data_IF_186804166182
#
_entry.id   IF_186804166182
#
_cell.length_a   1.000
_cell.length_b   1.000
_cell.length_c   1.000
_cell.angle_alpha   90.00
_cell.angle_beta   90.00
_cell.angle_gamma   90.00
#
_symmetry.space_group_name_H-M   'P 1'
#
loop_
_entity.id
_entity.type
_entity.pdbx_description
1 polymer ?
#
# COMPACT_ATOMS: atom_id res chain seq x y z
N UNK A 1 25.86 -15.70 5.92
CA UNK A 1 24.86 -16.68 5.92
C UNK A 1 23.11 -16.30 5.88
N UNK A 2 22.92 -15.06 6.42
CA UNK A 2 21.62 -14.18 6.05
C UNK A 2 21.36 -13.68 4.58
N UNK A 3 22.51 -13.09 4.00
CA UNK A 3 22.42 -12.73 2.52
C UNK A 3 21.96 -13.70 1.61
N UNK A 4 23.12 -14.60 1.64
CA UNK A 4 22.33 -15.70 0.69
C UNK A 4 20.78 -16.36 0.93
N UNK A 5 20.92 -16.64 2.15
CA UNK A 5 18.96 -17.17 2.58
C UNK A 5 18.42 -15.85 1.79
N UNK A 6 18.47 -14.96 1.97
CA UNK A 6 17.99 -13.68 0.99
C UNK A 6 17.97 -14.02 -0.48
N UNK A 7 18.81 -14.30 -0.97
CA UNK A 7 19.00 -14.54 -2.67
C UNK A 7 18.27 -15.91 -2.80
N UNK A 8 18.42 -16.76 -2.21
CA UNK A 8 17.67 -18.22 -2.51
C UNK A 8 16.13 -17.92 -2.77
N UNK A 9 15.79 -16.87 -1.43
CA UNK A 9 14.28 -16.86 -1.49
C UNK A 9 13.46 -16.03 -1.83
N UNK A 10 14.53 -15.00 -2.76
CA UNK A 10 14.39 -14.39 -4.23
C UNK A 10 13.80 -15.45 -5.20
N UNK A 11 14.63 -16.68 -6.11
CA UNK A 11 14.69 -17.49 -6.61
C UNK A 11 13.35 -17.45 -7.22
N UNK A 12 12.40 -18.42 -6.35
CA UNK A 12 11.06 -18.98 -6.35
C UNK A 12 10.55 -17.57 -7.14
N UNK A 13 10.27 -16.41 -6.60
CA UNK A 13 9.42 -15.83 -7.31
C UNK A 13 10.39 -14.87 -9.02
N UNK A 14 10.99 -14.81 -9.36
CA UNK A 14 11.20 -14.62 -10.18
C UNK A 14 10.65 -15.42 -11.53
N UNK A 15 10.82 -16.49 -10.87
CA UNK A 15 9.61 -17.74 -12.45
C UNK A 15 8.27 -17.08 -13.12
N UNK A 16 7.83 -16.08 -12.52
CA UNK A 16 7.04 -15.08 -12.72
C UNK A 16 7.01 -14.03 -14.02
N UNK A 17 8.48 -13.37 -13.90
CA UNK A 17 9.23 -12.93 -15.10
C UNK A 17 8.60 -13.37 -16.63
N UNK A 18 8.33 -12.42 -17.44
CA UNK A 18 7.57 -12.70 -18.52
C UNK A 18 8.70 -12.71 -19.75
N UNK A 19 10.08 -12.38 -19.32
CA UNK A 19 11.45 -12.51 -20.20
C UNK A 19 12.36 -12.59 -18.88
N UNK A 20 13.52 -13.06 -19.96
CA UNK A 20 15.17 -12.93 -18.84
C UNK A 20 15.49 -11.75 -18.45
N UNK A 21 15.16 -10.97 -18.84
CA UNK A 21 14.80 -9.67 -18.07
C UNK A 21 14.04 -9.21 -17.46
N UNK A 22 13.10 -9.35 -17.55
CA UNK A 22 12.38 -9.40 -16.27
C UNK A 22 12.47 -9.68 -15.24
N UNK A 23 12.60 -11.29 -14.95
CA UNK A 23 13.37 -12.21 -14.13
C UNK A 23 14.44 -11.56 -13.45
N UNK A 24 15.28 -11.12 -13.98
CA UNK A 24 16.86 -9.85 -13.49
C UNK A 24 15.94 -9.08 -13.08
N UNK A 25 15.21 -8.04 -13.34
CA UNK A 25 14.71 -7.12 -12.77
C UNK A 25 13.99 -7.22 -11.20
N UNK A 26 12.94 -8.31 -11.53
CA UNK A 26 12.57 -9.01 -10.72
C UNK A 26 13.42 -9.29 -9.35
N UNK A 27 14.80 -10.15 -9.75
CA UNK A 27 15.37 -10.69 -8.60
C UNK A 27 16.24 -9.02 -8.19
N UNK A 28 16.58 -8.00 -8.53
CA UNK A 28 17.13 -6.73 -8.17
C UNK A 28 16.20 -6.16 -7.06
N UNK A 29 14.90 -6.36 -7.47
CA UNK A 29 13.46 -5.78 -6.69
C UNK A 29 13.48 -6.55 -5.49
N UNK A 30 13.03 -7.57 -5.42
CA UNK A 30 13.31 -8.40 -3.99
C UNK A 30 15.07 -8.74 -3.20
N UNK A 31 16.09 -8.55 -4.06
CA UNK A 31 17.32 -8.48 -3.60
C UNK A 31 17.42 -6.61 -2.96
N UNK A 32 16.83 -6.04 -3.20
CA UNK A 32 16.95 -4.27 -2.43
C UNK A 32 16.41 -4.39 -1.32
N UNK A 33 14.99 -5.26 -1.63
CA UNK A 33 14.26 -5.36 -0.16
C UNK A 33 14.82 -6.09 1.16
N UNK A 34 15.33 -7.32 0.60
CA UNK A 34 15.76 -8.03 1.37
C UNK A 34 17.69 -8.08 1.80
N UNK A 35 17.75 -6.60 1.66
CA UNK A 35 19.30 -6.27 1.49
C UNK A 35 19.28 -5.33 2.96
N UNK A 36 19.58 -6.36 3.83
CA UNK A 36 19.15 -5.43 5.49
C UNK A 36 19.33 -3.62 5.30
N UNK A 37 19.28 -2.94 5.67
CA UNK A 37 19.42 -1.33 6.22
C UNK A 37 20.76 -1.52 6.57
N UNK A 38 21.28 -2.31 7.19
CA UNK A 38 22.27 -2.33 8.06
C UNK A 38 23.68 -2.36 6.97
N UNK A 39 23.48 -2.76 5.63
CA UNK A 39 24.18 -2.89 4.65
C UNK A 39 24.14 -1.92 3.24
N UNK A 40 24.27 -0.63 3.67
CA UNK A 40 23.90 0.39 2.59
C UNK A 40 24.99 0.03 1.61
N UNK A 41 26.12 -0.52 1.65
CA UNK A 41 26.76 -0.51 0.41
C UNK A 41 26.49 -1.61 -0.50
N UNK A 42 25.50 -2.98 -0.32
CA UNK A 42 25.08 -3.54 -0.98
C UNK A 42 23.71 -2.68 -1.59
N UNK A 43 23.13 -2.09 -0.74
CA UNK A 43 21.90 -1.46 -1.19
C UNK A 43 21.97 -0.58 -2.30
N UNK A 44 23.20 0.32 -2.04
CA UNK A 44 23.38 1.07 -2.94
C UNK A 44 24.07 0.73 -4.52
N UNK A 45 24.55 -0.61 -4.53
CA UNK A 45 25.33 -1.39 -5.16
C UNK A 45 23.71 -2.31 -6.39
N UNK A 46 23.42 -2.53 -5.79
CA UNK A 46 21.63 -3.16 -6.45
C UNK A 46 21.00 -1.76 -6.90
N UNK A 47 20.84 -0.90 -6.01
CA UNK A 47 20.46 0.27 -7.13
C UNK A 47 20.80 1.31 -8.17
N UNK A 48 22.14 1.19 -8.11
CA UNK A 48 23.01 1.23 -9.41
C UNK A 48 22.87 0.14 -10.37
N UNK A 49 22.75 -0.92 -10.19
CA UNK A 49 22.09 -2.03 -11.45
C UNK A 49 20.82 -1.53 -11.57
N UNK A 50 20.00 -1.40 -10.73
CA UNK A 50 18.50 -1.27 -11.25
C UNK A 50 18.50 0.35 -12.11
N UNK A 51 19.36 0.99 -11.71
CA UNK A 51 19.54 2.43 -12.60
C UNK A 51 19.97 1.80 -14.08
N UNK A 52 21.12 1.12 -14.21
CA UNK A 52 21.59 0.90 -15.60
C UNK A 52 20.60 -0.10 -15.92
N UNK A 53 19.38 -0.74 -16.16
CA UNK A 53 18.56 -1.51 -16.86
C UNK A 53 17.34 -0.92 -16.36
N UNK A 54 17.10 0.76 -16.14
CA UNK A 54 16.02 1.47 -16.24
C UNK A 54 16.70 2.11 -17.89
N UNK A 55 15.25 2.92 -18.07
CA UNK A 55 15.28 4.00 -19.09
C UNK A 55 15.11 5.07 -18.58
N UNK A 56 15.23 6.29 -18.51
CA UNK A 56 15.00 7.61 -18.12
C UNK A 56 14.51 7.80 -16.92
N UNK A 57 15.49 7.23 -16.12
CA UNK A 57 14.85 6.55 -14.55
C UNK A 57 13.97 5.47 -14.11
N UNK A 58 13.28 4.89 -14.94
CA UNK A 58 12.20 4.39 -14.69
C UNK A 58 12.57 2.74 -15.19
N UNK A 59 11.96 1.96 -14.17
CA UNK A 59 12.45 0.76 -14.31
C UNK A 59 11.17 0.04 -14.58
N UNK A 60 10.96 -0.62 -15.73
CA UNK A 60 9.60 -1.52 -16.35
C UNK A 60 9.85 -3.09 -15.69
N UNK A 61 9.25 -3.32 -15.48
CA UNK A 61 8.90 -4.97 -15.28
C UNK A 61 7.76 -5.59 -15.56
N UNK A 62 7.84 -6.83 -16.02
CA UNK A 62 6.47 -7.45 -16.65
C UNK A 62 6.54 -8.74 -15.72
N UNK A 63 5.77 -9.29 -15.40
CA UNK A 63 4.92 -10.38 -14.76
C UNK A 63 4.02 -11.31 -15.18
N UNK A 64 3.37 -11.82 -14.84
CA UNK A 64 2.76 -13.14 -14.31
C UNK A 64 1.96 -13.47 -13.37
N UNK A 65 1.09 -13.28 -12.51
CA UNK A 65 0.57 -13.72 -11.64
C UNK A 65 -0.65 -14.18 -11.16
N UNK A 66 -0.95 -15.51 -11.09
CA UNK A 66 -2.70 -16.25 -11.35
C UNK A 66 -3.16 -15.94 -12.46
N UNK A 67 -2.53 -16.22 -13.35
CA UNK A 67 -2.56 -16.29 -15.26
C UNK A 67 -2.80 -15.14 -15.39
N UNK A 68 -3.58 -14.03 -14.80
CA UNK A 68 -3.00 -12.36 -15.36
C UNK A 68 -2.24 -11.82 -15.35
N UNK A 69 -1.62 -10.99 -16.60
CA UNK A 69 -0.26 -9.95 -16.52
C UNK A 69 -0.08 -8.96 -16.05
N UNK A 70 1.01 -8.52 -15.79
CA UNK A 70 1.24 -7.15 -15.17
C UNK A 70 2.53 -6.61 -15.68
N UNK A 71 2.41 -5.47 -15.35
CA UNK A 71 3.38 -4.13 -16.38
C UNK A 71 3.67 -3.23 -15.15
N UNK A 72 4.39 -3.06 -14.32
CA UNK A 72 4.70 -1.49 -13.72
C UNK A 72 5.83 -1.42 -14.05
N UNK A 73 5.69 -0.03 -13.59
CA UNK A 73 6.52 1.19 -14.32
C UNK A 73 6.90 2.04 -12.83
N UNK A 74 8.14 1.58 -12.14
CA UNK A 74 9.17 2.26 -11.23
C UNK A 74 9.97 2.75 -11.10
N UNK A 75 9.64 3.94 -10.33
CA UNK A 75 11.16 4.89 -10.15
C UNK A 75 12.09 4.49 -9.54
N UNK A 76 13.31 4.03 -10.46
CA UNK A 76 14.18 3.46 -9.92
C UNK A 76 15.13 4.16 -9.18
N UNK A 77 14.95 5.57 -8.63
CA UNK A 77 15.63 6.17 -7.69
C UNK A 77 14.81 6.26 -6.38
N UNK A 78 13.61 5.82 -6.21
CA UNK A 78 12.29 5.75 -4.95
C UNK A 78 12.98 4.29 -4.60
N UNK A 79 12.88 4.45 -3.41
CA UNK A 79 12.98 2.96 -2.63
C UNK A 79 11.63 2.68 -2.35
N UNK A 80 11.03 3.39 -2.08
CA UNK A 80 9.62 2.76 -1.92
C UNK A 80 8.72 2.28 -2.84
N UNK A 81 9.13 2.95 -4.16
CA UNK A 81 8.39 1.98 -5.50
C UNK A 81 9.13 0.38 -5.13
N UNK A 82 10.35 0.49 -5.05
CA UNK A 82 10.93 -0.92 -4.98
C UNK A 82 10.46 -1.81 -3.83
N UNK A 83 10.45 -1.42 -2.37
CA UNK A 83 9.59 -1.75 -1.43
C UNK A 83 8.59 -2.81 -2.05
N UNK A 84 7.40 -1.26 -2.36
CA UNK A 84 6.14 -1.89 -2.58
C UNK A 84 6.00 -2.73 -3.61
N UNK A 85 6.88 -2.88 -4.77
CA UNK A 85 6.69 -3.77 -6.08
C UNK A 85 7.24 -5.18 -5.17
N UNK A 86 8.33 -5.53 -4.39
CA UNK A 86 8.89 -6.69 -3.50
C UNK A 86 7.80 -6.95 -3.03
N UNK A 87 6.95 -6.79 -2.35
CA UNK A 87 5.85 -7.08 -1.67
C UNK A 87 4.65 -7.49 -2.51
N UNK A 88 4.35 -6.63 -3.47
CA UNK A 88 3.66 -6.83 -4.20
C UNK A 88 3.74 -8.54 -5.16
N UNK A 89 4.85 -8.47 -5.47
CA UNK A 89 5.40 -9.54 -5.82
C UNK A 89 5.48 -10.77 -5.21
N UNK A 90 5.79 -10.76 -4.03
CA UNK A 90 5.69 -11.88 -2.57
C UNK A 90 4.44 -11.95 -2.58
N UNK A 91 3.42 -11.51 -3.04
CA UNK A 91 2.15 -11.85 -2.56
C UNK A 91 1.30 -11.67 -0.95
N UNK A 92 1.52 -10.76 -0.63
CA UNK A 92 1.32 -10.09 0.82
C UNK A 92 -0.18 -9.51 0.96
N UNK A 93 -0.82 -9.39 0.03
CA UNK A 93 -2.28 -9.35 -0.04
C UNK A 93 -3.19 -9.98 0.11
N UNK A 94 -4.00 -9.79 1.00
CA UNK A 94 -5.32 -10.82 1.25
C UNK A 94 -6.52 -10.35 0.84
N UNK A 95 -7.21 -10.82 0.12
CA UNK A 95 -8.53 -10.26 -0.11
C UNK A 95 -9.99 -11.18 0.38
N UNK A 96 -11.04 -10.29 0.19
CA UNK A 96 -12.08 -10.23 0.90
C UNK A 96 -12.91 -11.99 0.23
N UNK A 97 -13.51 -12.63 1.15
CA UNK A 97 -14.12 -13.87 0.78
C UNK A 97 -15.17 -13.80 -0.26
N UNK A 98 -15.68 -12.72 -0.76
CA UNK A 98 -16.91 -12.94 -1.48
C UNK A 98 -16.61 -11.07 -1.97
N UNK A 99 -17.49 -11.09 -3.51
CA UNK A 99 -17.04 -9.87 -4.32
C UNK A 99 -17.81 -8.57 -3.75
N UNK A 100 -17.23 -7.63 -3.40
CA UNK A 100 -17.18 -6.46 -2.60
C UNK A 100 -17.81 -5.89 -4.08
N UNK A 101 -18.58 -4.39 -3.59
CA UNK A 101 -19.42 -4.01 -4.24
C UNK A 101 -18.87 -2.02 -4.35
N UNK A 102 -17.82 -2.49 -3.58
CA UNK A 102 -16.98 -1.03 -3.87
C UNK A 102 -15.83 -1.13 -3.11
N UNK A 103 -14.68 -0.69 -3.94
CA UNK A 103 -13.13 -0.84 -3.08
C UNK A 103 -12.63 0.24 -2.99
N UNK A 104 -12.59 0.56 -1.63
CA UNK A 104 -11.40 1.84 -1.59
C UNK A 104 -10.46 1.34 -1.00
N UNK A 105 -9.20 2.68 -1.91
CA UNK A 105 -7.89 1.96 -2.05
C UNK A 105 -7.15 3.27 -0.89
N UNK A 106 -6.58 3.40 -0.09
CA UNK A 106 -6.43 4.70 0.84
C UNK A 106 -4.70 4.63 1.40
N UNK A 107 -4.09 5.32 0.89
CA UNK A 107 -2.42 5.09 0.45
C UNK A 107 -2.53 4.46 -1.01
N UNK A 108 -3.10 4.93 -1.89
CA UNK A 108 -2.80 4.40 -3.08
C UNK A 108 -1.42 3.98 -3.49
N UNK A 109 -0.29 4.91 -3.35
CA UNK A 109 1.05 4.85 -3.71
C UNK A 109 1.14 4.68 -5.58
N UNK A 110 1.91 3.95 -5.86
CA UNK A 110 1.83 4.25 -7.08
C UNK A 110 0.79 2.87 -8.07
N UNK A 111 -0.44 2.77 -7.17
CA UNK A 111 -1.16 1.73 -7.96
C UNK A 111 -1.12 0.40 -8.10
N UNK A 112 -0.42 -0.60 -6.94
CA UNK A 112 -0.11 -1.70 -7.07
C UNK A 112 -1.19 -2.66 -6.60
N UNK A 113 -1.57 -2.08 -5.42
CA UNK A 113 -2.59 -2.81 -5.02
C UNK A 113 -4.11 -2.39 -5.75
N UNK A 114 -4.71 -1.26 -6.26
CA UNK A 114 -5.65 -0.74 -7.45
C UNK A 114 -5.61 -1.66 -8.31
N UNK A 115 -4.28 -1.98 -9.19
CA UNK A 115 -3.59 -2.85 -10.75
C UNK A 115 -4.62 -4.41 -10.48
N UNK A 116 -4.31 -4.82 -8.81
CA UNK A 116 -4.05 -6.09 -8.33
C UNK A 116 -5.91 -6.56 -8.26
N UNK A 117 -6.48 -5.46 -7.28
CA UNK A 117 -7.99 -5.22 -6.92
C UNK A 117 -9.09 -5.53 -8.49
N UNK A 118 -8.40 -4.70 -9.47
CA UNK A 118 -9.29 -4.44 -11.03
C UNK A 118 -8.95 -5.72 -11.78
N UNK A 119 -7.52 -6.50 -11.37
CA UNK A 119 -7.70 -7.69 -12.80
C UNK A 119 -8.55 -8.68 -11.35
N UNK A 120 -8.79 -8.57 -10.37
CA UNK A 120 -9.72 -9.85 -9.14
C UNK A 120 -11.11 -9.83 -9.47
N UNK A 121 -11.45 -8.35 -9.74
CA UNK A 121 -13.08 -7.32 -9.47
C UNK A 121 -12.97 -6.46 -10.91
N UNK A 122 -13.06 -7.36 -12.22
CA UNK A 122 -12.96 -5.88 -13.15
C UNK A 122 -14.28 -4.85 -13.23
N UNK A 123 -15.60 -6.13 -12.88
CA UNK A 123 -16.53 -4.71 -12.89
C UNK A 123 -16.50 -3.58 -11.67
N UNK A 124 -15.70 -3.57 -10.35
CA UNK A 124 -16.04 -3.04 -9.57
C UNK A 124 -14.65 -2.03 -9.42
N UNK A 125 -15.09 -0.42 -9.61
CA UNK A 125 -14.40 0.44 -9.69
C UNK A 125 -13.74 0.78 -8.26
N UNK A 126 -12.44 1.35 -8.60
CA UNK A 126 -11.79 1.87 -7.17
C UNK A 126 -11.27 2.74 -7.24
N UNK A 127 -11.84 3.60 -5.63
CA UNK A 127 -11.32 4.80 -5.40
C UNK A 127 -10.28 4.81 -4.85
N UNK A 128 -9.26 5.48 -5.77
CA UNK A 128 -7.99 5.20 -5.16
C UNK A 128 -7.27 6.85 -4.60
N UNK A 129 -7.17 6.81 -3.30
CA UNK A 129 -6.81 7.91 -2.27
C UNK A 129 -5.15 8.12 -2.21
N UNK A 130 -4.66 9.15 -2.64
CA UNK A 130 -3.28 9.50 -2.83
C UNK A 130 -2.79 10.67 -2.28
N UNK A 131 -2.25 11.00 -1.06
CA UNK A 131 -1.82 12.12 -0.25
C UNK A 131 -0.86 12.77 -1.29
N UNK A 132 0.71 12.51 -1.60
CA UNK A 132 1.55 12.40 -2.66
C UNK A 132 1.35 13.01 -3.71
N UNK A 133 1.62 14.11 -4.37
CA UNK A 133 1.22 14.98 -5.98
C UNK A 133 2.61 13.79 -6.82
N UNK A 134 3.43 13.71 -6.02
CA UNK A 134 4.63 12.99 -6.37
C UNK A 134 4.35 11.46 -7.34
N UNK A 135 3.55 10.96 -5.99
CA UNK A 135 2.78 9.91 -6.34
C UNK A 135 1.40 9.86 -7.39
N UNK A 136 0.97 11.09 -7.54
CA UNK A 136 0.02 10.20 -8.39
C UNK A 136 0.19 10.27 -10.04
N UNK A 137 1.27 10.57 -10.63
CA UNK A 137 1.79 10.42 -11.82
C UNK A 137 2.07 9.10 -12.07
N UNK A 138 3.10 8.68 -11.22
CA UNK A 138 3.11 7.23 -11.07
C UNK A 138 1.68 5.80 -10.80
N UNK A 139 0.77 6.30 -10.05
CA UNK A 139 -0.08 5.99 -10.05
C UNK A 139 -1.26 5.76 -11.11
N UNK A 140 -0.66 7.28 -11.88
CA UNK A 140 -2.03 7.29 -13.38
C UNK A 140 -1.21 6.41 -14.10
N UNK A 141 0.21 6.47 -14.59
CA UNK A 141 0.67 5.55 -15.42
C UNK A 141 0.61 4.00 -14.89
N UNK A 142 0.89 3.56 -13.96
CA UNK A 142 0.57 2.39 -13.41
C UNK A 142 -0.71 1.46 -14.06
N UNK A 143 -2.05 2.39 -13.43
CA UNK A 143 -3.43 2.04 -13.45
C UNK A 143 -3.37 1.89 -15.09
N UNK A 144 -3.46 2.81 -15.61
CA UNK A 144 -3.81 3.03 -17.65
C UNK A 144 -2.68 2.00 -18.25
N UNK A 145 -1.47 1.53 -17.80
CA UNK A 145 -0.71 0.34 -18.48
C UNK A 145 -1.23 -0.60 -18.39
N UNK A 146 -2.10 -1.06 -17.45
CA UNK A 146 -2.34 -2.22 -17.03
C UNK A 146 -4.11 -2.05 -17.05
N UNK A 147 -5.02 -1.14 -18.00
CA UNK A 147 -5.85 -1.00 -18.03
C UNK A 147 -7.10 -1.08 -16.66
N UNK A 148 -6.69 -0.55 -15.76
CA UNK A 148 -7.23 -0.62 -14.02
C UNK A 148 -9.02 -0.13 -14.60
N UNK A 149 -9.64 -0.70 -14.12
CA UNK A 149 -10.76 0.01 -13.01
C UNK A 149 -10.75 0.68 -11.76
N UNK A 150 -9.66 1.46 -11.94
CA UNK A 150 -9.52 2.94 -10.63
C UNK A 150 -9.36 3.94 -11.38
N UNK A 151 -9.81 5.03 -10.26
CA UNK A 151 -10.12 6.44 -10.10
C UNK A 151 -9.03 6.83 -9.27
N UNK A 152 -7.58 7.94 -9.59
CA UNK A 152 -6.86 8.28 -9.07
C UNK A 152 -7.59 9.84 -8.39
N UNK A 153 -7.50 10.25 -6.84
CA UNK A 153 -8.15 11.24 -5.83
C UNK A 153 -6.94 11.64 -5.79
N UNK A 154 -6.38 12.67 -5.93
CA UNK A 154 -5.00 13.36 -5.02
C UNK A 154 -5.37 14.18 -3.88
N UNK A 155 -6.20 12.78 -2.87
CA UNK A 155 -6.96 13.58 -1.62
C UNK A 155 -6.24 12.47 -0.60
N UNK A 156 -6.15 13.30 0.80
CA UNK A 156 -5.84 12.26 2.21
C UNK A 156 -7.40 11.56 2.43
N UNK A 157 -7.06 10.29 3.29
CA UNK A 157 -7.96 10.19 4.14
C UNK A 157 -7.90 10.65 5.64
N UNK A 158 -9.34 11.27 6.04
CA UNK A 158 -8.86 11.76 7.37
C UNK A 158 -10.89 11.66 8.02
N UNK A 159 -10.67 11.93 9.26
CA UNK A 159 -12.08 11.93 9.93
C UNK A 159 -13.04 12.80 9.60
N UNK A 160 -12.56 13.77 8.51
CA UNK A 160 -13.50 14.99 8.23
C UNK A 160 -12.89 15.84 6.81
N UNK A 161 -13.39 16.75 6.20
CA UNK A 161 -13.22 17.22 4.80
C UNK A 161 -12.65 18.69 6.16
N UNK A 162 -10.98 18.44 5.29
CA UNK A 162 -10.16 19.59 6.08
C UNK A 162 -9.35 19.98 5.10
N UNK A 163 -7.93 20.47 5.39
CA UNK A 163 -7.03 20.85 4.88
C UNK A 163 -5.22 20.05 5.52
N UNK A 164 -4.64 19.32 5.18
CA UNK A 164 -3.49 18.49 6.05
C UNK A 164 -2.19 18.83 5.66
N UNK A 165 -1.39 18.90 6.47
CA UNK A 165 0.21 18.96 5.45
C UNK A 165 0.98 17.58 5.37
N UNK A 166 1.00 17.31 4.07
CA UNK A 166 1.89 16.12 4.03
C UNK A 166 3.07 16.28 4.13
N UNK A 167 3.88 15.83 4.92
CA UNK A 167 5.60 15.66 4.80
C UNK A 167 6.13 14.69 4.24
N UNK A 168 7.21 15.31 3.06
CA UNK A 168 7.54 14.37 2.08
C UNK A 168 8.70 14.13 2.17
N UNK A 169 9.60 14.37 3.13
CA UNK A 169 10.92 14.12 3.93
C UNK A 169 11.84 12.71 3.92
N UNK A 170 10.27 12.10 4.45
CA UNK A 170 10.56 10.34 4.90
C UNK A 170 10.83 9.60 3.10
N UNK A 171 11.93 8.87 3.01
CA UNK A 171 11.50 8.19 1.71
C UNK A 171 10.69 7.33 1.40
N UNK A 172 9.86 7.15 2.44
CA UNK A 172 8.90 5.52 2.24
C UNK A 172 7.62 6.13 2.41
N UNK A 173 7.81 7.03 3.73
CA UNK A 173 6.09 6.92 4.13
C UNK A 173 6.40 8.56 4.25
N UNK A 174 5.29 9.06 3.82
CA UNK A 174 4.50 10.75 4.08
C UNK A 174 3.65 10.66 5.12
N UNK A 175 3.81 10.80 6.12
CA UNK A 175 2.31 11.02 7.10
C UNK A 175 1.70 12.29 6.95
N UNK A 176 0.65 12.50 7.35
CA UNK A 176 -0.50 13.81 7.45
C UNK A 176 -0.52 14.38 8.42
N UNK A 177 -0.07 15.72 9.16
CA UNK A 177 -0.48 16.30 10.30
C UNK A 177 -1.74 17.83 9.93
N UNK A 178 -2.49 17.82 10.66
CA UNK A 178 -3.64 19.05 10.90
C UNK A 178 -2.67 19.95 10.64
N UNK A 179 -3.15 20.85 9.75
CA UNK A 179 -2.93 22.40 9.53
C UNK A 179 -3.08 23.35 10.66
N UNK A 180 -1.66 23.41 10.77
CA UNK A 180 -1.35 24.19 12.30
C UNK A 180 0.25 24.12 12.95
N UNK A 181 0.63 22.94 13.00
CA UNK A 181 2.12 22.88 12.89
C UNK A 181 2.84 23.20 11.87
N UNK A 182 3.43 24.59 12.45
CA UNK A 182 4.10 25.17 11.67
C UNK A 182 5.66 24.20 10.94
N UNK A 183 5.57 23.73 9.67
CA UNK A 183 6.71 22.70 9.16
C UNK A 183 8.00 22.96 9.43
N UNK A 184 8.61 22.22 10.02
CA UNK A 184 10.00 23.30 9.92
C UNK A 184 11.14 21.79 9.10
N UNK A 185 10.44 22.37 7.66
CA UNK A 185 11.33 21.77 7.16
C UNK A 185 11.02 22.07 5.44
N UNK A 186 11.37 21.99 4.49
CA UNK A 186 11.49 22.38 2.85
C UNK A 186 10.57 21.52 2.19
N UNK A 187 10.40 20.10 2.75
CA UNK A 187 9.46 19.25 2.12
C UNK A 187 7.77 18.84 2.57
N UNK A 188 6.79 19.79 2.29
CA UNK A 188 5.89 19.64 2.98
C UNK A 188 4.69 20.43 1.87
N UNK A 189 3.75 19.95 1.46
CA UNK A 189 2.39 20.17 0.86
C UNK A 189 1.78 20.06 1.01
N UNK A 190 0.39 20.96 1.34
CA UNK A 190 -0.84 21.04 1.50
C UNK A 190 -1.83 19.96 0.85
N UNK A 191 -2.41 19.82 1.14
CA UNK A 191 -3.45 18.72 0.81
C UNK A 191 -5.03 18.30 0.88
N UNK A 192 -5.78 18.46 0.17
CA UNK A 192 -6.89 18.41 0.35
C UNK A 192 -7.61 16.99 1.15
N UNK A 193 -8.59 16.77 2.36
CA UNK A 193 -8.68 15.54 3.27
C UNK A 193 -10.05 15.35 3.36
N UNK A 194 -10.55 14.36 3.29
CA UNK A 194 -11.73 13.42 3.31
C UNK A 194 -12.02 12.56 4.06
N UNK A 195 -13.27 12.27 4.69
CA UNK A 195 -13.83 11.29 5.08
C UNK A 195 -14.49 10.36 4.16
N UNK A 196 -14.47 9.06 3.90
CA UNK A 196 -14.78 8.57 2.65
C UNK A 196 -16.30 8.03 2.84
N UNK A 197 -17.38 7.96 1.70
CA UNK A 197 -18.27 7.52 1.94
C UNK A 197 -18.50 5.74 1.65
N UNK A 198 -19.34 5.21 2.42
CA UNK A 198 -19.24 3.95 2.05
C UNK A 198 -20.39 3.12 1.79
N UNK A 199 -20.45 2.71 1.25
CA UNK A 199 -21.46 2.01 0.48
C UNK A 199 -21.28 0.42 1.23
N UNK A 200 -22.41 -0.24 0.93
CA UNK A 200 -22.81 -1.81 1.35
C UNK A 200 -21.80 -2.37 0.51
N UNK A 201 -21.19 -3.56 1.24
CA UNK A 201 -19.99 -4.97 0.90
C UNK A 201 -18.99 -3.59 0.26
N UNK A 202 -18.37 -2.45 1.24
CA UNK A 202 -17.47 -2.06 0.59
C UNK A 202 -15.75 -2.67 1.43
N UNK A 203 -15.42 -3.10 0.20
CA UNK A 203 -13.65 -3.64 0.65
C UNK A 203 -12.67 -1.87 1.06
N UNK A 204 -11.97 -1.47 2.24
CA UNK A 204 -11.72 -0.67 2.44
C UNK A 204 -9.73 -1.09 2.71
N UNK A 205 -9.05 -0.99 1.59
CA UNK A 205 -7.74 -1.34 1.79
C UNK A 205 -6.77 0.07 2.30
N UNK A 206 -6.33 0.67 3.93
CA UNK A 206 -5.67 1.52 4.45
C UNK A 206 -4.38 0.85 4.76
N UNK A 207 -3.62 2.02 4.27
CA UNK A 207 -2.13 1.90 4.17
C UNK A 207 -1.29 3.43 4.49
N UNK A 208 -2.08 4.36 5.65
CA UNK A 208 -1.78 5.52 4.87
C UNK A 208 -0.86 5.91 6.63
N UNK A 209 0.05 5.75 6.93
CA UNK A 209 0.94 5.76 7.21
C UNK A 209 0.69 6.30 8.94
N UNK A 210 -0.56 5.92 9.37
CA UNK A 210 -0.40 6.28 11.23
C UNK A 210 -2.44 6.97 10.88
N UNK A 211 -2.81 6.95 9.98
CA UNK A 211 -3.82 8.15 9.71
C UNK A 211 -5.12 7.36 9.71
N UNK A 212 -4.72 5.86 10.15
CA UNK A 212 -5.74 4.92 10.15
C UNK A 212 -6.47 4.80 11.16
N UNK A 213 -5.88 5.56 12.13
CA UNK A 213 -6.34 5.82 14.03
C UNK A 213 -7.50 6.96 13.88
N UNK A 214 -7.14 8.07 13.02
CA UNK A 214 -7.89 8.85 12.96
C UNK A 214 -9.65 8.65 11.65
N UNK A 215 -9.36 7.90 10.45
CA UNK A 215 -10.16 7.51 9.77
C UNK A 215 -11.08 6.62 9.87
N UNK A 216 -10.25 5.62 11.15
CA UNK A 216 -11.49 4.57 11.22
C UNK A 216 -12.48 4.82 12.34
N UNK A 217 -11.99 5.13 13.39
CA UNK A 217 -12.98 5.75 14.29
C UNK A 217 -13.93 6.91 13.92
N UNK A 218 -13.32 7.36 12.71
CA UNK A 218 -14.47 8.36 11.88
C UNK A 218 -15.64 7.63 11.38
N UNK A 219 -15.12 7.32 10.97
CA UNK A 219 -16.19 5.88 9.67
C UNK A 219 -17.20 5.26 11.01
N UNK A 220 -16.68 4.47 11.60
CA UNK A 220 -17.58 4.19 13.23
C UNK A 220 -18.74 5.33 13.55
N UNK A 221 -18.27 6.28 13.69
CA UNK A 221 -18.60 7.41 14.76
C UNK A 221 -19.68 7.79 13.57
N UNK A 222 -19.05 7.94 12.37
CA UNK A 222 -20.39 8.37 11.30
C UNK A 222 -21.35 7.01 10.57
N UNK A 223 -21.17 5.90 11.49
CA UNK A 223 -22.27 5.14 11.29
C UNK A 223 -21.89 4.19 9.56
N UNK A 224 -20.43 4.57 9.38
CA UNK A 224 -19.93 3.85 8.04
C UNK A 224 -18.96 2.99 8.21
N UNK A 225 -19.66 1.45 7.71
CA UNK A 225 -18.81 0.13 8.18
C UNK A 225 -18.57 -0.39 7.08
N UNK A 226 -17.29 -0.39 6.29
CA UNK A 226 -16.73 -0.95 5.23
C UNK A 226 -16.95 -2.79 5.65
N UNK A 227 -17.57 -3.67 4.84
CA UNK A 227 -17.37 -4.78 5.24
C UNK A 227 -16.30 -5.72 5.51
N UNK A 228 -15.05 -5.16 4.76
CA UNK A 228 -14.26 -5.54 4.85
C UNK A 228 -13.07 -4.27 5.41
N UNK A 229 -11.84 -5.01 6.23
CA UNK A 229 -11.19 -3.42 6.24
C UNK A 229 -9.57 -4.62 6.48
N UNK A 230 -8.72 -4.57 5.11
CA UNK A 230 -7.44 -4.57 5.02
C UNK A 230 -6.47 -3.16 5.24
N UNK A 231 -5.44 -3.72 6.85
CA UNK A 231 -4.92 -2.20 7.37
C UNK A 231 -3.97 -2.90 7.33
N UNK A 232 -2.40 -1.44 7.25
CA UNK A 232 -1.52 -1.67 7.28
C UNK A 232 -1.19 -0.41 8.82
N UNK A 233 -1.45 -1.66 9.62
CA UNK A 233 -1.16 -0.58 11.24
C UNK A 233 0.29 -0.52 12.14
N UNK A 234 0.24 0.86 11.28
CA UNK A 234 1.20 1.71 11.88
C UNK A 234 1.22 2.49 13.47
N UNK A 235 2.58 2.50 14.27
CA UNK A 235 2.69 2.50 15.73
C UNK A 235 1.67 2.17 16.56
N UNK A 236 1.49 0.76 16.35
CA UNK A 236 0.52 -0.84 16.55
C UNK A 236 0.71 -1.15 18.37
N UNK A 237 1.94 -0.68 18.98
CA UNK A 237 2.00 -0.96 20.28
C UNK A 237 1.64 -0.27 21.18
N UNK A 238 1.37 1.41 20.40
CA UNK A 238 0.99 2.68 20.83
C UNK A 238 -0.87 2.06 20.96
N UNK A 239 -1.12 2.36 19.58
CA UNK A 239 -2.53 2.80 19.02
C UNK A 239 -3.06 1.85 18.99
N UNK A 240 -2.69 0.89 18.53
CA UNK A 240 -3.57 -0.56 17.77
C UNK A 240 -4.24 -1.07 18.42
N UNK A 241 -3.65 -1.60 20.14
CA UNK A 241 -4.81 -1.84 20.52
C UNK A 241 -6.31 -1.69 21.20
N UNK A 242 -6.44 -0.23 20.86
CA UNK A 242 -7.46 0.17 21.39
C UNK A 242 -8.20 0.58 19.83
N UNK A 243 -7.69 0.69 19.03
CA UNK A 243 -8.41 0.91 17.50
C UNK A 243 -8.68 -0.85 17.10
N UNK A 244 -8.02 -1.88 17.59
CA UNK A 244 -8.46 -3.38 17.50
C UNK A 244 -9.68 -3.75 18.63
N UNK A 245 -9.98 -2.88 19.95
CA UNK A 245 -11.05 -3.00 20.29
C UNK A 245 -11.93 -2.47 20.22
N UNK A 246 -12.08 -1.14 19.64
CA UNK A 246 -12.97 -0.25 18.62
C UNK A 246 -13.52 -0.97 17.73
N UNK A 247 -12.90 -2.22 16.87
CA UNK A 247 -13.24 -2.76 15.72
C UNK A 247 -13.84 -3.86 16.23
N UNK A 248 -13.73 -4.55 17.40
CA UNK A 248 -14.67 -5.78 17.86
C UNK A 248 -15.38 -5.43 18.42
N UNK A 249 -15.61 -4.49 19.17
CA UNK A 249 -17.24 -3.86 19.77
C UNK A 249 -18.02 -3.28 18.75
N UNK A 250 -17.94 -2.65 17.23
CA UNK A 250 -18.43 -2.83 15.96
C UNK A 250 -18.65 -3.77 15.17
N UNK A 251 -18.67 -4.96 15.71
CA UNK A 251 -19.25 -6.54 14.82
C UNK A 251 -18.03 -7.05 14.06
N UNK A 252 -16.21 -6.72 14.36
CA UNK A 252 -15.59 -6.65 13.51
C UNK A 252 -15.03 -8.29 13.98
N UNK A 253 -14.28 -9.72 13.37
CA UNK A 253 -13.94 -10.29 13.58
C UNK A 253 -12.25 -9.58 13.32
N UNK A 254 -11.13 -9.80 13.80
CA UNK A 254 -9.74 -9.74 13.04
C UNK A 254 -9.08 -11.14 12.94
N UNK A 255 -8.48 -11.25 11.52
CA UNK A 255 -7.86 -12.23 11.08
C UNK A 255 -6.47 -11.48 10.94
N UNK A 256 -5.83 -12.46 10.99
CA UNK A 256 -4.02 -12.20 10.66
C UNK A 256 -3.22 -11.93 11.63
N UNK A 257 -3.72 -11.19 12.66
CA UNK A 257 -3.49 -10.72 14.15
C UNK A 257 -2.28 -11.49 14.66
N UNK A 258 -0.80 -11.45 15.24
CA UNK A 258 -0.55 -12.37 16.20
C UNK A 258 -0.91 -11.97 17.45
N UNK A 259 -0.97 -13.39 18.35
CA UNK A 259 -1.67 -13.23 19.36
C UNK A 259 -0.44 -12.08 20.36
N UNK A 260 0.33 -12.42 20.56
CA UNK A 260 1.37 -10.93 20.82
C UNK A 260 2.26 -10.54 19.95
N UNK A 261 1.67 -8.92 19.72
CA UNK A 261 2.34 -8.41 18.65
C UNK A 261 3.60 -7.57 18.90
N UNK A 262 4.88 -7.86 18.71
CA UNK A 262 6.09 -7.39 18.98
C UNK A 262 6.46 -6.16 18.41
N UNK A 263 5.92 -6.33 16.62
CA UNK A 263 6.28 -5.16 16.05
C UNK A 263 5.34 -3.80 16.11
N UNK A 264 5.65 -3.07 15.50
CA UNK A 264 5.24 -1.84 15.56
C UNK A 264 4.32 -1.49 14.49
N UNK A 265 4.46 -2.15 13.74
CA UNK A 265 3.47 -2.25 11.84
C UNK A 265 3.03 -3.61 11.60
N UNK A 266 1.81 -3.29 11.83
CA UNK A 266 1.24 -5.05 11.65
C UNK A 266 0.21 -5.12 10.95
N UNK A 267 -0.11 -5.86 9.41
CA UNK A 267 -1.09 -6.33 9.03
C UNK A 267 -1.98 -6.95 9.98
N UNK A 268 -3.74 -6.30 9.30
CA UNK A 268 -4.90 -6.96 9.93
C UNK A 268 -5.66 -7.05 9.06
N UNK A 269 -6.71 -8.02 8.31
CA UNK A 269 -7.87 -8.23 7.74
C UNK A 269 -8.75 -8.26 8.84
N UNK A 270 -9.88 -6.91 8.80
CA UNK A 270 -11.42 -7.24 9.64
C UNK A 270 -12.15 -7.63 9.01
N UNK A 271 -13.10 -8.38 9.24
CA UNK A 271 -13.95 -8.82 8.66
C UNK A 271 -15.76 -8.09 9.47
N UNK A 272 -16.19 -7.66 9.18
CA UNK A 272 -17.32 -7.33 9.99
C UNK A 272 -18.87 -8.38 9.80
N UNK A 273 -18.83 -9.25 10.97
CA UNK A 273 -19.98 -9.84 10.61
C UNK A 273 -21.29 -9.33 11.06
N UNK A 274 -22.37 -9.88 10.15
CA UNK A 274 -23.71 -9.21 10.88
C UNK A 274 -24.06 -9.68 11.94
N UNK A 275 -24.76 -8.98 12.48
CA UNK A 275 -25.17 -9.54 13.97
C UNK A 275 -26.24 -10.76 13.54
N UNK A 276 -25.93 -11.97 13.99
CA UNK A 276 -26.95 -13.06 13.88
C UNK A 276 -27.98 -12.17 14.98
N UNK A 277 -29.49 -11.40 14.87
CA UNK A 277 -30.42 -11.38 14.94
C UNK A 277 -31.39 -12.65 15.18
#
# INVERSE_FOLDING_TARGET
>A
MAAFQSIMNAIPHTKCGTSALDKFKIFLVIAFETTSFANVSRRAWVKRILHSVSTDGLLTIRFTRDGAPFTFILRAAEDGDLSVASEFIRGIYSFPPMKPTQIIDGGANIGLFAVLASKRFPDIPIDCYEASPNNMDALRRNLEINQANAIPINKALWSGDSELVFHTDMAYSGHVTEAGAEPDGESVVRVPALLPEIGENCWMKLDIEGAEYEVVPALIAAGRFPRWISAELHYFLEKGPALVALLRANGYEIKGMPEHPTLDMIDVFAERVANST
#
